data_IF_941113987876
#
_entry.id   IF_941113987876
#
_cell.length_a   1.000
_cell.length_b   1.000
_cell.length_c   1.000
_cell.angle_alpha   90.00
_cell.angle_beta   90.00
_cell.angle_gamma   90.00
#
_symmetry.space_group_name_H-M   'P 1'
#
loop_
_entity.id
_entity.type
_entity.pdbx_description
1 polymer ?
#
# COMPACT_ATOMS: atom_id res chain seq x y z
N UNK A 1 12.61 23.38 17.94
CA UNK A 1 11.58 22.88 17.45
C UNK A 1 11.65 22.11 16.28
N UNK A 2 10.35 21.31 16.59
CA UNK A 2 10.73 19.90 15.76
C UNK A 2 9.54 20.17 14.11
N UNK A 3 10.72 20.32 13.57
CA UNK A 3 9.73 19.97 12.04
C UNK A 3 9.68 18.68 11.58
N UNK A 4 8.95 18.35 12.53
CA UNK A 4 8.76 16.92 11.86
C UNK A 4 7.86 16.95 10.16
N UNK A 5 8.68 16.25 9.44
CA UNK A 5 8.25 16.62 7.78
C UNK A 5 8.11 15.25 7.59
N UNK A 6 7.68 14.25 8.10
CA UNK A 6 6.75 12.92 8.16
C UNK A 6 6.10 13.14 6.55
N UNK A 7 6.27 12.32 5.88
CA UNK A 7 5.08 12.36 4.85
C UNK A 7 4.09 10.98 4.18
N UNK A 8 3.45 10.88 3.50
CA UNK A 8 2.38 10.09 3.51
C UNK A 8 2.39 9.39 2.06
N UNK A 9 2.17 8.39 2.11
CA UNK A 9 1.82 7.58 0.67
C UNK A 9 0.69 6.84 0.69
N UNK A 10 -0.10 6.52 -0.26
CA UNK A 10 -1.31 5.75 -0.15
C UNK A 10 -0.78 3.95 -0.96
N UNK A 11 -1.48 3.26 -0.62
CA UNK A 11 0.02 1.69 -1.16
C UNK A 11 -1.58 1.22 -1.77
N UNK A 12 -2.34 0.78 -2.45
CA UNK A 12 -3.61 -0.70 -2.71
C UNK A 12 -2.77 -1.61 -3.34
N UNK A 13 -3.27 -2.97 -2.65
CA UNK A 13 -2.41 -3.85 -3.66
C UNK A 13 -3.32 -5.36 -2.45
N UNK A 14 -4.61 -6.15 -3.36
CA UNK A 14 -4.61 -6.86 -2.37
C UNK A 14 -5.54 -7.03 -1.21
N UNK A 15 -5.65 -8.20 -0.33
CA UNK A 15 -6.49 -7.40 0.83
C UNK A 15 -5.66 -6.74 1.62
N UNK A 16 -5.75 -5.45 2.43
CA UNK A 16 -5.02 -4.70 2.71
C UNK A 16 -4.20 -5.15 4.46
N UNK A 17 -4.79 -5.70 4.89
CA UNK A 17 -4.61 -6.95 6.54
C UNK A 17 -3.13 -7.09 6.45
N UNK A 18 -3.03 -8.07 5.03
CA UNK A 18 -1.35 -8.38 5.06
C UNK A 18 -0.38 -7.16 5.03
N UNK A 19 -1.34 -6.35 3.86
CA UNK A 19 -0.20 -4.85 3.32
C UNK A 19 0.37 -4.33 4.53
N UNK A 20 -0.93 -3.63 5.29
CA UNK A 20 -0.90 -3.31 6.37
C UNK A 20 0.35 -3.60 7.56
N UNK A 21 0.10 -4.82 7.71
CA UNK A 21 1.13 -5.52 8.29
C UNK A 21 2.88 -5.39 8.52
N UNK A 22 2.47 -5.63 6.91
CA UNK A 22 4.29 -5.97 6.27
C UNK A 22 4.74 -4.33 5.81
N UNK A 23 3.91 -3.37 5.61
CA UNK A 23 4.47 -1.80 5.51
C UNK A 23 4.58 -1.80 7.30
N UNK A 24 3.86 -2.14 7.96
CA UNK A 24 4.20 -1.40 9.54
C UNK A 24 5.53 -2.14 9.84
N UNK A 25 6.37 -3.43 9.79
CA UNK A 25 7.26 -3.83 10.17
C UNK A 25 8.83 -2.96 9.72
N UNK A 26 8.36 -1.88 8.86
CA UNK A 26 9.64 -1.76 7.93
C UNK A 26 10.46 -0.54 8.19
N UNK A 27 11.84 -0.15 8.85
CA UNK A 27 11.77 0.77 9.34
C UNK A 27 11.87 2.12 8.93
N UNK A 28 11.22 3.31 9.66
CA UNK A 28 11.00 4.60 9.13
C UNK A 28 9.71 4.50 8.77
N UNK A 29 9.14 3.69 8.66
CA UNK A 29 7.77 3.86 8.70
C UNK A 29 7.16 4.21 10.20
N UNK A 30 6.55 5.26 10.60
CA UNK A 30 5.82 5.90 11.47
C UNK A 30 4.50 5.59 11.53
N UNK A 31 3.71 5.74 11.15
CA UNK A 31 2.40 4.73 11.20
C UNK A 31 1.88 4.20 9.67
N UNK A 32 1.03 3.55 9.74
CA UNK A 32 0.09 2.63 9.16
C UNK A 32 -1.43 3.05 9.33
N UNK A 33 -2.29 3.30 8.30
CA UNK A 33 -3.66 3.05 8.60
C UNK A 33 -4.70 2.21 7.77
N UNK A 34 -5.54 1.14 7.60
CA UNK A 34 -6.23 1.10 6.85
C UNK A 34 -7.59 1.54 6.13
N UNK A 35 -7.79 1.58 4.98
CA UNK A 35 -9.14 2.46 4.69
C UNK A 35 -9.49 2.29 2.73
N UNK A 36 -10.45 2.84 2.89
CA UNK A 36 -10.97 3.09 1.17
C UNK A 36 -10.68 3.94 0.29
N UNK A 37 -9.39 4.02 -0.77
CA UNK A 37 -9.95 5.21 -1.44
C UNK A 37 -9.79 4.85 -2.97
N UNK A 38 -10.47 6.26 -3.48
CA UNK A 38 -10.34 6.77 -4.91
C UNK A 38 -11.44 5.85 -5.30
N UNK A 39 -12.34 5.72 -4.83
CA UNK A 39 -14.17 5.01 -5.19
C UNK A 39 -14.87 6.33 -5.45
N UNK A 40 -16.03 6.14 -5.60
CA UNK A 40 -17.27 6.79 -6.13
C UNK A 40 -18.21 7.15 -4.89
N UNK A 41 -17.83 6.95 -3.78
CA UNK A 41 -19.37 6.44 -2.51
C UNK A 41 -18.10 7.68 -1.49
N UNK A 42 -19.19 8.01 -0.60
CA UNK A 42 -18.49 8.63 0.62
C UNK A 42 -19.14 7.72 1.81
N UNK A 43 -17.72 8.11 2.43
CA UNK A 43 -17.84 7.45 3.96
C UNK A 43 -18.36 5.10 3.44
N UNK A 44 -17.66 4.48 2.76
CA UNK A 44 -18.47 3.62 2.35
C UNK A 44 -18.01 2.35 3.56
N UNK A 45 -18.59 1.37 4.23
CA UNK A 45 -18.78 0.33 4.92
C UNK A 45 -17.90 -0.81 4.13
N UNK A 46 -17.26 -1.56 4.50
CA UNK A 46 -16.20 -2.67 4.38
C UNK A 46 -17.32 -3.42 2.94
N UNK A 47 -18.59 -3.83 4.08
CA UNK A 47 -19.77 -4.40 3.33
C UNK A 47 -19.80 -3.77 1.70
N UNK A 48 -20.01 -2.71 2.13
CA UNK A 48 -20.36 -1.84 0.65
C UNK A 48 -18.93 -2.16 -0.35
N UNK A 49 -17.62 -1.68 -0.02
CA UNK A 49 -16.66 -2.09 -0.84
C UNK A 49 -16.52 -3.35 -1.66
N UNK A 50 -16.97 -3.88 -0.49
CA UNK A 50 -16.81 -5.76 -1.14
C UNK A 50 -18.23 -6.22 -2.32
N UNK A 51 -19.50 -5.45 -1.95
CA UNK A 51 -20.60 -5.88 -2.31
C UNK A 51 -21.13 -5.12 -3.30
N UNK A 52 -20.70 -3.84 -3.12
CA UNK A 52 -21.70 -2.90 -3.86
C UNK A 52 -21.08 -2.02 -5.27
N UNK A 53 -19.99 -2.16 -5.38
CA UNK A 53 -19.12 -1.90 -6.84
C UNK A 53 -18.80 -0.34 -6.52
N UNK A 54 -18.51 -0.01 -5.51
CA UNK A 54 -18.23 1.20 -4.93
C UNK A 54 -17.27 1.89 -5.76
N UNK A 55 -16.22 1.38 -6.22
CA UNK A 55 -15.05 1.43 -6.88
C UNK A 55 -13.92 1.75 -6.18
N UNK A 56 -14.12 1.73 -4.72
CA UNK A 56 -12.67 1.78 -3.65
C UNK A 56 -11.78 0.54 -4.05
N UNK A 57 -10.33 1.28 -3.66
CA UNK A 57 -9.73 0.45 -3.27
C UNK A 57 -9.16 -0.27 -1.84
N UNK A 58 -8.91 -1.31 -1.34
CA UNK A 58 -8.59 -1.41 -0.20
C UNK A 58 -7.19 -0.73 0.10
N UNK A 59 -6.50 0.23 0.83
CA UNK A 59 -5.53 0.47 0.63
C UNK A 59 -5.19 1.02 2.38
N UNK A 60 -3.69 1.13 2.39
CA UNK A 60 -3.10 1.31 3.43
C UNK A 60 -2.46 2.43 3.14
N UNK A 61 -2.62 3.50 4.29
CA UNK A 61 -2.08 4.53 4.77
C UNK A 61 -0.93 5.14 5.21
N UNK A 62 0.16 4.95 4.14
CA UNK A 62 1.80 4.85 5.25
C UNK A 62 1.87 6.24 5.30
N UNK A 63 2.52 6.89 6.84
CA UNK A 63 3.01 7.90 7.25
C UNK A 63 4.64 6.90 7.49
N UNK A 64 5.85 7.89 7.00
CA UNK A 64 6.93 7.35 7.23
C UNK A 64 7.65 8.75 7.00
N UNK A 65 8.87 8.80 7.49
CA UNK A 65 10.06 9.77 8.28
C UNK A 65 10.90 9.49 6.99
N UNK A 66 11.19 10.71 6.19
CA UNK A 66 11.98 10.74 4.63
C UNK A 66 13.53 10.34 5.01
N UNK A 67 14.11 10.62 6.42
CA UNK A 67 14.97 10.91 6.86
C UNK A 67 15.67 9.32 6.97
N UNK A 68 14.20 8.88 7.39
CA UNK A 68 15.04 7.22 7.41
C UNK A 68 14.76 6.24 6.70
N UNK A 69 14.02 6.87 5.88
CA UNK A 69 13.53 5.36 4.60
C UNK A 69 13.28 6.50 3.40
N UNK A 70 13.66 6.10 2.43
CA UNK A 70 13.14 6.82 1.12
C UNK A 70 11.53 6.08 0.29
N UNK A 71 10.75 7.20 -0.11
CA UNK A 71 9.58 6.38 -0.83
C UNK A 71 10.01 5.84 -1.77
N UNK A 72 11.03 5.51 -2.77
CA UNK A 72 11.73 4.90 -3.10
C UNK A 72 12.33 3.25 -3.12
N UNK A 73 12.46 3.13 -2.07
CA UNK A 73 12.58 2.31 -1.40
C UNK A 73 11.32 1.40 -0.29
N UNK A 74 10.15 2.20 -0.38
CA UNK A 74 9.01 1.51 0.70
C UNK A 74 8.30 1.13 -0.90
N UNK A 75 8.53 1.78 -1.79
CA UNK A 75 7.71 1.20 -3.49
C UNK A 75 8.52 -0.02 -3.74
N UNK A 76 9.95 -0.20 -3.49
CA UNK A 76 10.34 -1.52 -3.98
C UNK A 76 9.87 -2.74 -2.98
N UNK A 77 9.68 -2.30 -1.85
CA UNK A 77 9.19 -3.31 -0.52
C UNK A 77 7.93 -3.76 -1.03
N UNK A 78 6.98 -2.44 -0.82
CA UNK A 78 5.34 -3.03 -1.42
C UNK A 78 5.67 -3.86 -2.92
N UNK A 79 6.25 -3.54 -4.10
CA UNK A 79 6.48 -4.45 -5.15
C UNK A 79 6.71 -5.76 -5.08
N UNK A 80 6.92 -6.36 -3.38
CA UNK A 80 7.63 -7.65 -3.60
C UNK A 80 6.60 -8.20 -3.05
N UNK A 81 5.09 -7.71 -2.50
CA UNK A 81 4.03 -8.40 -1.96
C UNK A 81 2.77 -7.78 -3.10
N UNK A 82 2.99 -7.65 -4.13
CA UNK A 82 1.92 -7.81 -4.92
C UNK A 82 2.12 -8.31 -6.32
N UNK A 83 1.38 -9.17 -7.26
CA UNK A 83 1.65 -8.93 -8.29
C UNK A 83 1.18 -7.75 -9.44
N UNK A 84 2.24 -7.58 -9.89
CA UNK A 84 2.11 -5.63 -10.20
C UNK A 84 1.30 -5.80 -11.59
N UNK A 85 1.59 -6.89 -12.44
CA UNK A 85 0.51 -7.12 -13.12
C UNK A 85 -0.71 -7.62 -13.59
N UNK A 86 -1.14 -7.71 -12.84
CA UNK A 86 -2.65 -8.36 -12.36
C UNK A 86 -3.55 -7.32 -12.41
N UNK A 87 -4.64 -7.19 -12.89
CA UNK A 87 -5.52 -6.68 -13.40
C UNK A 87 -7.18 -6.88 -12.27
N UNK A 88 -7.35 -6.02 -11.19
CA UNK A 88 -8.38 -6.08 -10.26
C UNK A 88 -8.34 -7.51 -9.12
N UNK A 89 -7.20 -7.89 -9.01
CA UNK A 89 -6.33 -9.29 -8.31
C UNK A 89 -5.74 -9.65 -8.06
N UNK A 90 -5.45 -9.86 -6.64
CA UNK A 90 -3.94 -10.28 -5.62
C UNK A 90 -4.32 -11.59 -5.19
N UNK A 91 -3.74 -12.79 -5.75
CA UNK A 91 -3.90 -14.26 -5.38
C UNK A 91 -4.99 -14.49 -5.64
N UNK A 92 -5.62 -14.96 -4.20
CA UNK A 92 -7.50 -15.52 -4.80
C UNK A 92 -8.26 -14.35 -4.91
N UNK A 93 -7.70 -13.32 -4.35
CA UNK A 93 -8.55 -12.34 -3.88
C UNK A 93 -9.21 -11.19 -5.26
N UNK A 94 -10.69 -11.09 -5.50
CA UNK A 94 -10.83 -10.88 -7.42
C UNK A 94 -11.64 -9.81 -6.96
N UNK A 95 -11.71 -8.60 -7.58
CA UNK A 95 -12.17 -7.43 -7.61
C UNK A 95 -11.80 -6.31 -7.50
N UNK A 96 -12.28 -5.16 -8.06
CA UNK A 96 -11.47 -4.00 -8.16
C UNK A 96 -10.89 -3.45 -6.90
N UNK A 97 -11.65 -3.86 -5.66
CA UNK A 97 -11.30 -3.38 -4.08
C UNK A 97 -9.75 -4.20 -3.80
N UNK A 98 -9.50 -5.15 -4.61
CA UNK A 98 -8.36 -5.80 -4.51
C UNK A 98 -7.26 -5.33 -5.51
N UNK A 99 -7.62 -4.06 -6.64
CA UNK A 99 -6.68 -3.86 -7.51
C UNK A 99 -5.37 -2.85 -6.93
N UNK A 100 -4.49 -2.83 -7.59
CA UNK A 100 -3.37 -2.38 -7.00
C UNK A 100 -2.51 -0.91 -7.62
N UNK A 101 -2.64 0.32 -6.65
CA UNK A 101 -2.18 1.36 -7.25
C UNK A 101 -1.73 2.20 -5.91
N UNK A 102 -0.95 3.19 -6.32
CA UNK A 102 -0.14 3.91 -5.53
C UNK A 102 -0.56 5.70 -6.04
N UNK A 103 -1.08 5.91 -4.56
CA UNK A 103 -2.38 6.90 -4.60
C UNK A 103 -1.20 8.18 -4.26
N UNK A 104 -0.68 9.36 -4.39
CA UNK A 104 0.07 10.67 -4.23
C UNK A 104 -0.89 11.46 -3.88
N UNK A 105 -0.48 12.52 -2.51
CA UNK A 105 -0.83 13.46 -2.45
C UNK A 105 -0.20 15.14 -3.01
N UNK A 106 1.30 14.51 -3.01
CA UNK A 106 2.85 15.80 -2.74
C UNK A 106 2.97 15.40 -4.82
N UNK A 107 2.86 16.28 -5.27
CA UNK A 107 3.48 16.44 -6.77
C UNK A 107 4.60 15.87 -7.03
N UNK A 108 5.77 16.34 -5.86
CA UNK A 108 6.97 16.09 -6.02
C UNK A 108 7.42 14.32 -5.79
N UNK A 109 6.32 13.80 -5.74
CA UNK A 109 6.41 12.44 -5.70
C UNK A 109 5.71 11.87 -7.25
N UNK A 110 5.62 12.41 -7.62
CA UNK A 110 5.31 11.74 -9.34
C UNK A 110 6.44 11.14 -10.32
N UNK A 111 7.53 12.47 -9.32
CA UNK A 111 8.66 11.85 -10.95
C UNK A 111 9.28 10.19 -10.22
N UNK A 112 9.28 10.66 -8.83
CA UNK A 112 10.22 9.25 -8.00
C UNK A 112 8.76 7.81 -8.46
N UNK A 113 7.65 8.09 -8.38
CA UNK A 113 6.84 6.97 -8.77
C UNK A 113 7.50 6.58 -9.95
N UNK A 114 6.59 7.56 -11.27
CA UNK A 114 7.23 7.20 -12.31
C UNK A 114 8.38 6.35 -12.67
N UNK A 115 9.62 6.56 -11.91
CA UNK A 115 10.99 6.60 -12.23
C UNK A 115 11.09 4.97 -11.75
N UNK A 116 10.05 4.98 -10.67
CA UNK A 116 9.92 3.44 -10.46
C UNK A 116 9.15 2.19 -10.90
N UNK A 117 8.10 2.89 -11.32
CA UNK A 117 7.15 2.02 -12.02
C UNK A 117 8.31 1.55 -13.32
N UNK A 118 9.01 2.52 -14.32
CA UNK A 118 9.25 2.43 -15.21
C UNK A 118 10.82 1.67 -15.09
N UNK A 119 11.40 1.16 -13.62
CA UNK A 119 12.68 0.21 -13.66
C UNK A 119 11.48 -0.61 -13.05
N UNK A 120 10.94 -1.06 -12.56
CA UNK A 120 9.53 -2.30 -12.34
C UNK A 120 9.26 -2.88 -13.33
N UNK A 121 9.14 -2.15 -14.57
CA UNK A 121 8.37 -2.20 -15.93
C UNK A 121 9.43 -3.37 -16.62
N UNK A 122 11.00 -3.03 -16.30
CA UNK A 122 11.52 -4.01 -17.08
C UNK A 122 11.80 -5.19 -16.80
N UNK A 123 11.79 -5.67 -15.87
CA UNK A 123 11.56 -7.01 -15.26
C UNK A 123 9.96 -8.26 -15.62
N UNK A 124 9.09 -7.48 -16.08
CA UNK A 124 7.76 -8.31 -16.78
C UNK A 124 7.49 -7.35 -18.19
N UNK A 125 7.65 -8.90 -18.70
CA UNK A 125 6.75 -8.49 -19.98
C UNK A 125 5.55 -7.84 -20.40
N UNK A 126 4.49 -8.35 -19.40
CA UNK A 126 2.93 -7.73 -19.36
C UNK A 126 3.03 -6.15 -18.78
N UNK A 127 2.16 -5.45 -19.59
CA UNK A 127 2.28 -3.99 -18.80
C UNK A 127 2.12 -4.29 -17.11
N UNK A 128 2.54 -2.95 -16.51
CA UNK A 128 2.10 -2.98 -15.21
C UNK A 128 0.79 -2.13 -15.12
N UNK A 129 0.02 -2.97 -14.34
CA UNK A 129 -0.98 -2.72 -13.86
C UNK A 129 -1.45 -1.60 -12.94
N UNK A 130 0.05 -1.20 -12.21
CA UNK A 130 -0.30 -0.03 -10.90
C UNK A 130 -0.98 0.78 -11.23
N UNK A 131 -1.97 1.21 -10.81
CA UNK A 131 -2.97 2.70 -11.26
C UNK A 131 -1.55 4.19 -10.31
N UNK A 132 -1.28 4.71 -10.67
CA UNK A 132 -0.51 5.64 -10.27
C UNK A 132 -1.56 7.22 -10.99
N UNK A 133 -2.28 7.58 -9.51
CA UNK A 133 -3.08 8.47 -9.39
C UNK A 133 -2.91 9.60 -8.36
N UNK A 134 -3.56 11.10 -8.53
CA UNK A 134 -3.37 11.86 -7.11
C UNK A 134 -4.76 10.95 -6.51
N UNK A 135 -4.48 11.01 -4.56
CA UNK A 135 -5.54 10.44 -4.18
C UNK A 135 -6.55 11.20 -4.25
N UNK A 136 -7.72 10.93 -4.57
CA UNK A 136 -8.76 11.49 -4.88
C UNK A 136 -9.60 11.92 -3.77
N UNK A 137 -9.85 10.37 -3.10
CA UNK A 137 -10.41 10.56 -1.60
C UNK A 137 -10.06 9.46 -0.97
N UNK A 138 -10.26 9.32 0.45
CA UNK A 138 -9.33 8.01 1.46
C UNK A 138 -10.26 8.42 2.83
N UNK A 139 -11.17 6.98 3.15
CA UNK A 139 -11.90 6.72 4.26
C UNK A 139 -11.65 6.18 5.40
N UNK A 140 -10.84 6.07 5.95
CA UNK A 140 -10.49 4.90 7.04
C UNK A 140 -11.68 3.96 7.39
N UNK A 141 -10.85 2.67 7.05
CA UNK A 141 -11.62 1.61 7.58
C UNK A 141 -12.26 1.48 8.88
N UNK A 142 -13.22 0.18 9.07
CA UNK A 142 -13.86 0.45 10.69
C UNK A 142 -12.96 0.30 11.31
N UNK A 143 -12.80 0.05 12.70
CA UNK A 143 -11.79 0.32 13.85
C UNK A 143 -11.56 -1.18 13.98
N UNK A 144 -12.26 -2.68 13.57
CA UNK A 144 -11.93 -3.74 13.45
C UNK A 144 -10.99 -4.29 12.74
N UNK A 145 -10.75 -3.54 11.05
CA UNK A 145 -9.85 -3.77 10.24
C UNK A 145 -8.14 -3.32 10.70
N UNK A 146 -7.97 -2.28 11.62
CA UNK A 146 -6.75 -1.41 12.10
C UNK A 146 -6.25 -2.64 12.85
N UNK A 147 -4.65 -2.62 12.12
CA UNK A 147 -4.10 -3.48 12.72
C UNK A 147 -4.89 -5.24 13.01
N UNK A 148 -5.35 -5.64 12.20
CA UNK A 148 -6.00 -7.02 11.44
C UNK A 148 -4.97 -8.11 12.45
N UNK A 149 -4.15 -8.18 11.42
CA UNK A 149 -3.40 -9.41 11.71
C UNK A 149 -2.47 -9.20 13.49
N UNK A 150 -2.10 -8.21 14.08
CA UNK A 150 -1.80 -7.51 15.14
C UNK A 150 -2.52 -8.20 16.02
N UNK A 151 -4.07 -8.43 16.12
CA UNK A 151 -4.73 -8.38 16.86
C UNK A 151 -5.55 -10.09 16.33
N UNK A 152 -5.14 -10.44 15.41
CA UNK A 152 -5.10 -11.78 15.10
C UNK A 152 -4.41 -12.59 14.02
N UNK A 153 -3.26 -12.92 14.62
CA UNK A 153 -2.39 -13.40 14.13
C UNK A 153 -2.63 -14.64 13.28
N UNK A 154 -3.70 -15.70 13.29
CA UNK A 154 -3.66 -16.71 12.41
C UNK A 154 -4.80 -16.11 11.42
N UNK A 155 -5.09 -14.27 11.35
CA UNK A 155 -6.31 -14.23 10.16
C UNK A 155 -5.38 -14.01 9.04
N UNK A 156 -6.62 -14.42 7.55
CA UNK A 156 -5.88 -14.56 6.48
C UNK A 156 -5.07 -13.32 5.92
N UNK A 157 -4.20 -13.81 5.42
CA UNK A 157 -3.10 -13.45 4.61
C UNK A 157 -2.12 -14.08 3.30
N UNK A 158 -2.11 -13.21 2.45
CA UNK A 158 -2.04 -13.49 1.19
C UNK A 158 -0.16 -13.37 0.96
N UNK A 159 0.21 -12.87 1.57
CA UNK A 159 1.36 -12.30 2.13
C UNK A 159 2.40 -13.72 2.68
N UNK A 160 3.13 -14.20 2.25
CA UNK A 160 4.16 -15.57 3.10
C UNK A 160 4.77 -14.86 4.03
N UNK A 161 4.87 -15.80 5.09
CA UNK A 161 5.98 -15.72 6.57
C UNK A 161 7.23 -14.49 6.16
N UNK A 162 7.77 -15.26 5.34
CA UNK A 162 9.38 -14.10 5.00
C UNK A 162 9.45 -13.59 4.83
N UNK A 163 8.11 -12.52 3.80
CA UNK A 163 8.42 -11.59 3.57
C UNK A 163 8.37 -10.42 5.07
N UNK A 164 7.87 -11.13 5.65
CA UNK A 164 7.24 -9.92 7.51
C UNK A 164 8.95 -9.98 7.90
N UNK A 165 9.49 -11.05 7.69
CA UNK A 165 10.84 -10.88 8.43
C UNK A 165 12.10 -10.27 7.39
N UNK A 166 11.49 -9.84 5.68
CA UNK A 166 12.37 -9.31 5.26
C UNK A 166 12.02 -7.62 5.36
N UNK A 167 10.86 -7.48 5.85
CA UNK A 167 10.27 -6.40 6.16
C UNK A 167 10.88 -5.98 7.60
N UNK A 168 11.45 -6.64 8.37
CA UNK A 168 11.62 -6.03 9.40
C UNK A 168 12.94 -5.68 9.49
N UNK A 169 14.25 -6.27 8.72
CA UNK A 169 15.23 -6.09 8.85
C UNK A 169 15.69 -5.72 7.47
N UNK A 170 15.17 -5.30 6.77
CA UNK A 170 14.94 -4.07 5.45
C UNK A 170 15.81 -2.67 5.95
N UNK A 171 16.64 -2.59 5.30
CA UNK A 171 17.13 -1.16 5.89
C UNK A 171 17.84 -0.61 3.84
N UNK A 172 17.54 0.82 4.30
CA UNK A 172 17.10 1.55 2.88
C UNK A 172 18.91 2.26 2.81
N UNK A 173 19.56 1.62 1.62
CA UNK A 173 20.99 1.84 1.47
C UNK A 173 21.39 3.14 1.31
N UNK A 174 20.14 4.02 0.67
CA UNK A 174 20.28 5.62 1.12
C UNK A 174 20.65 6.32 2.14
N UNK A 175 20.02 5.47 3.38
CA UNK A 175 19.78 5.93 4.70
C UNK A 175 20.41 5.33 5.46
N UNK A 176 21.18 4.57 5.45
CA UNK A 176 22.22 3.89 6.41
C UNK A 176 23.52 4.40 6.74
#
# INVERSE_FOLDING_TARGET
>A
MENNTNKLIYLAGGCFWGTEKYLSEVKGIVKTEVGYANGNTENPTYEEVCHNNTGHAETVKVEYAPEEVSLSFILNLYYDVINPTSVNKQGADTGTQYRTGIYYEDELDVEVIKQSIAKLQTKYEKPIAIEVLPLKNYYPAEEYHQKYLDKNPNGYCHIGVEKFEKARTAIDPDKA
#
